data_IF_595813650213
#
_entry.id   IF_595813650213
#
_cell.length_a   1.000
_cell.length_b   1.000
_cell.length_c   1.000
_cell.angle_alpha   90.00
_cell.angle_beta   90.00
_cell.angle_gamma   90.00
#
_symmetry.space_group_name_H-M   'P 1'
#
loop_
_entity.id
_entity.type
_entity.pdbx_description
1 polymer ?
#
# COMPACT_ATOMS: atom_id res chain seq x y z
N UNK A 1 -0.59 2.01 11.78
CA UNK A 1 0.39 2.26 10.88
C UNK A 1 -0.07 4.01 10.25
N UNK A 2 0.67 4.95 9.96
CA UNK A 2 0.38 6.09 9.28
C UNK A 2 -0.16 6.19 7.88
N UNK A 3 -0.41 6.77 7.09
CA UNK A 3 -0.65 6.62 5.56
C UNK A 3 0.42 6.25 5.20
N UNK A 4 1.39 6.97 5.37
CA UNK A 4 2.65 6.99 4.43
C UNK A 4 3.37 5.48 4.99
N UNK A 5 3.55 5.22 6.14
CA UNK A 5 3.89 3.43 6.97
C UNK A 5 3.06 2.88 6.05
N UNK A 6 2.18 2.86 5.29
CA UNK A 6 1.35 1.74 4.64
C UNK A 6 1.68 1.76 3.36
N UNK A 7 1.79 3.08 2.94
CA UNK A 7 2.31 3.07 0.85
C UNK A 7 3.59 2.70 0.96
N UNK A 8 4.61 2.69 2.09
CA UNK A 8 5.89 2.85 1.55
C UNK A 8 5.91 1.00 1.73
N UNK A 9 5.51 0.56 2.98
CA UNK A 9 5.66 -0.72 3.23
C UNK A 9 4.82 -1.61 1.72
N UNK A 10 3.65 -1.29 1.16
CA UNK A 10 3.55 -1.65 -0.28
C UNK A 10 4.14 -1.51 -1.26
N UNK A 11 4.55 -0.20 -1.56
CA UNK A 11 5.94 0.04 -2.36
C UNK A 11 7.12 -0.83 -2.27
N UNK A 12 8.04 -0.86 -1.24
CA UNK A 12 9.06 -1.68 -0.86
C UNK A 12 8.84 -3.13 -0.90
N UNK A 13 7.37 -3.58 -0.80
CA UNK A 13 7.61 -4.94 -1.51
C UNK A 13 7.09 -5.03 -2.63
N UNK A 14 6.69 -4.41 -3.29
CA UNK A 14 6.34 -4.60 -4.91
C UNK A 14 7.44 -4.18 -5.58
N UNK A 15 8.69 -2.90 -5.27
CA UNK A 15 9.85 -2.68 -6.06
C UNK A 15 10.39 -3.56 -6.24
N UNK A 16 11.30 -4.14 -5.45
CA UNK A 16 12.37 -5.61 -6.57
C UNK A 16 11.10 -6.61 -7.35
N UNK A 17 9.91 -6.29 -7.69
CA UNK A 17 9.04 -7.28 -8.74
C UNK A 17 8.66 -6.73 -9.90
N UNK A 18 8.90 -5.20 -9.99
CA UNK A 18 8.09 -4.48 -10.93
C UNK A 18 8.98 -3.36 -11.20
N UNK A 19 9.39 -2.83 -12.49
CA UNK A 19 9.90 -1.54 -13.09
C UNK A 19 9.05 -0.56 -12.72
N UNK A 20 9.60 0.49 -12.28
CA UNK A 20 9.20 1.80 -12.20
C UNK A 20 8.22 2.22 -13.73
N UNK A 21 7.08 3.10 -14.04
CA UNK A 21 6.22 3.06 -12.40
C UNK A 21 5.30 2.28 -11.74
N UNK A 22 5.41 0.78 -12.32
CA UNK A 22 4.70 0.14 -11.48
C UNK A 22 4.15 0.35 -10.05
N UNK A 23 5.39 0.38 -9.63
CA UNK A 23 5.33 -0.01 -7.99
C UNK A 23 4.88 1.14 -7.56
N UNK A 24 5.06 2.24 -8.02
CA UNK A 24 3.92 3.23 -7.25
C UNK A 24 2.51 3.14 -7.64
N UNK A 25 2.42 2.39 -8.74
CA UNK A 25 1.01 2.72 -9.16
C UNK A 25 0.18 1.86 -8.54
N UNK A 26 1.10 0.45 -7.72
CA UNK A 26 0.59 -0.67 -7.56
C UNK A 26 0.22 -0.36 -5.67
N UNK A 27 0.94 0.79 -5.27
CA UNK A 27 1.18 1.47 -3.67
C UNK A 27 -0.42 1.75 -3.77
N UNK A 28 -0.52 3.01 -4.75
CA UNK A 28 -1.73 3.43 -5.17
C UNK A 28 -2.69 3.18 -4.98
N UNK A 29 -3.22 1.73 -5.93
CA UNK A 29 -4.43 1.36 -5.89
C UNK A 29 -4.92 0.76 -4.30
N UNK A 30 -3.31 0.20 -3.99
CA UNK A 30 -3.85 -1.10 -2.63
C UNK A 30 -4.32 -0.25 -1.73
N UNK A 31 -3.29 1.34 -1.77
CA UNK A 31 -3.77 2.44 -0.49
C UNK A 31 -5.54 2.76 -0.59
N UNK A 32 -5.55 3.06 -1.80
CA UNK A 32 -7.37 3.71 -2.50
C UNK A 32 -8.14 2.62 -2.18
N UNK A 33 -8.00 0.94 -2.69
CA UNK A 33 -8.89 0.22 -2.73
C UNK A 33 -9.14 -0.66 -0.97
N UNK A 34 -7.72 -0.58 -0.18
CA UNK A 34 -8.13 -1.07 0.83
C UNK A 34 -8.05 -0.60 2.10
N UNK A 35 -7.70 1.06 2.22
CA UNK A 35 -7.62 1.66 3.33
C UNK A 35 -8.44 3.36 2.84
N UNK A 36 -9.00 3.42 1.61
CA UNK A 36 -9.53 4.40 0.76
C UNK A 36 -9.29 5.68 1.18
N UNK A 37 -7.91 5.69 0.75
CA UNK A 37 -7.41 6.75 0.45
C UNK A 37 -6.27 6.95 -0.56
N UNK A 38 -6.36 7.92 -1.23
CA UNK A 38 -5.71 8.34 -2.38
C UNK A 38 -4.23 9.21 -2.42
N UNK A 39 -3.36 8.87 -3.00
CA UNK A 39 -2.18 9.72 -2.96
C UNK A 39 -2.31 10.96 -2.81
N UNK A 40 -3.08 11.93 -3.03
CA UNK A 40 -3.61 13.08 -3.11
C UNK A 40 -3.66 13.37 -1.44
N UNK A 41 -4.61 12.49 -0.66
CA UNK A 41 -4.55 12.25 0.43
C UNK A 41 -3.31 12.14 1.59
N UNK A 42 -3.22 10.85 1.02
CA UNK A 42 -1.80 10.68 1.48
C UNK A 42 -0.70 12.02 1.48
N UNK A 43 -0.38 12.93 0.61
CA UNK A 43 0.35 13.75 0.41
C UNK A 43 0.14 14.86 1.37
N UNK A 44 -1.13 15.28 1.38
CA UNK A 44 -1.41 16.27 1.90
C UNK A 44 -1.49 15.49 3.83
N UNK A 45 -1.82 14.58 3.72
CA UNK A 45 -2.10 14.31 5.31
C UNK A 45 -1.25 12.57 5.88
N UNK A 46 0.41 12.70 5.57
CA UNK A 46 0.76 11.45 5.47
C UNK A 46 1.09 11.19 6.58
N UNK A 47 1.02 11.66 7.79
CA UNK A 47 1.07 11.18 9.26
C UNK A 47 -0.06 10.69 10.12
N UNK A 48 -1.60 11.06 9.06
CA UNK A 48 -2.94 10.30 9.84
C UNK A 48 -2.64 8.98 9.84
N UNK A 49 -2.75 8.39 11.34
CA UNK A 49 -3.17 6.84 11.64
C UNK A 49 -4.72 6.36 10.73
N UNK A 50 -4.12 5.03 10.42
CA UNK A 50 -5.32 4.55 9.82
C UNK A 50 -6.25 3.99 11.01
N UNK A 51 -7.70 4.17 10.77
CA UNK A 51 -8.07 3.85 11.66
C UNK A 51 -8.96 2.22 11.31
N UNK A 52 -8.71 1.45 12.58
CA UNK A 52 -9.38 -0.08 12.13
C UNK A 52 -7.96 -0.73 11.42
N UNK A 53 -7.15 -0.42 11.22
CA UNK A 53 -5.46 -1.19 10.47
C UNK A 53 -5.74 -2.46 11.73
N UNK A 54 -5.56 -3.35 10.76
CA UNK A 54 -5.44 -5.04 10.36
C UNK A 54 -4.12 -5.47 10.45
N UNK A 55 -3.05 -5.89 11.21
CA UNK A 55 -1.81 -6.02 10.97
C UNK A 55 -1.94 -7.44 10.18
N UNK A 56 -2.87 -8.59 10.64
CA UNK A 56 -2.74 -9.58 10.00
C UNK A 56 -3.33 -9.71 8.18
N UNK A 57 -4.35 -8.71 8.17
CA UNK A 57 -4.94 -8.48 7.18
C UNK A 57 -3.72 -8.07 6.07
N UNK A 58 -3.31 -7.00 6.82
CA UNK A 58 -1.82 -6.21 5.46
C UNK A 58 -1.03 -7.68 5.32
N UNK A 59 -0.57 -8.30 6.29
CA UNK A 59 0.75 -9.14 6.21
C UNK A 59 0.44 -10.10 5.20
N UNK A 60 -1.01 -9.91 4.99
CA UNK A 60 -1.86 -11.38 3.96
C UNK A 60 -1.76 -10.41 2.73
N UNK A 61 -2.45 -9.08 2.89
CA UNK A 61 -2.05 -8.77 1.40
C UNK A 61 -0.66 -8.09 0.77
N UNK A 62 0.53 -7.72 1.79
CA UNK A 62 1.89 -7.88 1.38
C UNK A 62 2.31 -9.57 1.05
N UNK A 63 2.14 -10.44 1.46
CA UNK A 63 2.15 -11.89 1.05
C UNK A 63 1.79 -12.04 -0.48
N UNK A 64 0.86 -11.83 -0.65
CA UNK A 64 -0.15 -11.45 -2.13
C UNK A 64 1.12 -11.31 -3.12
N UNK A 65 1.09 -9.70 -2.50
CA UNK A 65 2.12 -8.94 -3.66
C UNK A 65 3.16 -9.39 -3.89
N UNK A 66 3.89 -10.32 -2.65
CA UNK A 66 5.22 -10.18 -2.94
C UNK A 66 5.22 -11.84 -3.96
N UNK A 67 4.13 -12.65 -4.08
CA UNK A 67 3.76 -13.60 -5.05
C UNK A 67 3.91 -13.24 -6.46
N UNK A 68 3.64 -12.16 -6.73
CA UNK A 68 2.98 -11.62 -8.12
C UNK A 68 1.27 -11.42 -8.16
N UNK A 69 0.74 -11.41 -7.43
CA UNK A 69 -0.72 -12.02 -7.27
C UNK A 69 -1.28 -10.82 -7.09
N UNK A 70 -2.49 -9.84 -8.15
CA UNK A 70 -3.36 -9.11 -7.92
C UNK A 70 -3.81 -8.82 -6.83
N UNK A 71 -4.13 -7.89 -6.15
CA UNK A 71 -5.34 -7.58 -4.82
C UNK A 71 -6.65 -7.20 -5.73
N UNK A 72 -7.20 -8.21 -5.24
CA UNK A 72 -8.86 -7.90 -5.47
C UNK A 72 -9.61 -7.59 -4.11
#
# INVERSE_FOLDING_TARGET
>A
MTRRELYNKVWTTVAPLYDHPEPVAIAERVCADVYGFDRYEMTLFPNVEEEGFDAERFAAILQQLSEGRPVQ
#
